data_IF_224868709583
#
_entry.id   IF_224868709583
#
_cell.length_a   1.000
_cell.length_b   1.000
_cell.length_c   1.000
_cell.angle_alpha   90.00
_cell.angle_beta   90.00
_cell.angle_gamma   90.00
#
_symmetry.space_group_name_H-M   'P 1'
#
loop_
_entity.id
_entity.type
_entity.pdbx_description
1 polymer ?
#
# COMPACT_ATOMS: atom_id res chain seq x y z
N UNK A 1 -16.05 11.46 -24.04
CA UNK A 1 -15.81 10.70 -22.39
C UNK A 1 -14.58 10.79 -22.31
N UNK A 2 -14.03 11.66 -21.41
CA UNK A 2 -12.51 11.36 -21.16
C UNK A 2 -12.47 10.33 -20.03
N UNK A 3 -11.42 9.28 -20.65
CA UNK A 3 -10.98 7.96 -20.19
C UNK A 3 -9.67 8.51 -18.74
N UNK A 4 -10.47 8.85 -17.90
CA UNK A 4 -9.89 9.05 -16.52
C UNK A 4 -8.83 8.13 -16.32
N UNK A 5 -7.75 7.54 -15.95
CA UNK A 5 -7.36 6.28 -15.46
C UNK A 5 -8.02 6.12 -14.19
N UNK A 6 -8.68 4.82 -14.04
CA UNK A 6 -9.49 4.50 -12.42
C UNK A 6 -8.02 3.41 -11.82
N UNK A 7 -7.90 3.81 -10.83
CA UNK A 7 -6.97 3.29 -10.10
C UNK A 7 -8.26 2.44 -8.78
N UNK A 8 -7.58 1.41 -8.20
CA UNK A 8 -8.07 0.68 -7.31
C UNK A 8 -7.23 -0.18 -6.58
N UNK A 9 -7.43 0.20 -4.58
CA UNK A 9 -6.15 0.77 -3.97
C UNK A 9 -6.69 -0.87 -3.56
N UNK A 10 -6.07 -1.62 -2.62
CA UNK A 10 -6.24 -2.77 -1.27
C UNK A 10 -4.91 -2.51 -0.65
N UNK A 11 -5.23 -2.44 1.11
CA UNK A 11 -4.37 -3.06 1.81
C UNK A 11 -4.27 -3.89 1.96
N UNK A 12 -3.12 -4.86 2.63
CA UNK A 12 -2.75 -6.43 3.67
C UNK A 12 -2.06 -5.87 4.19
N UNK A 13 -3.08 -5.59 5.52
CA UNK A 13 -2.31 -6.18 7.05
C UNK A 13 -1.89 -7.62 7.26
N UNK A 14 -0.48 -7.90 7.24
CA UNK A 14 -1.21 -9.78 7.61
C UNK A 14 0.78 -9.93 6.92
N UNK A 15 1.23 -11.24 7.08
CA UNK A 15 1.71 -11.94 6.32
C UNK A 15 1.33 -12.56 4.86
N UNK A 16 0.58 -12.93 4.68
CA UNK A 16 -0.23 -13.29 3.89
C UNK A 16 -0.71 -12.25 2.69
N UNK A 17 0.06 -11.36 2.08
CA UNK A 17 -0.47 -10.46 1.57
C UNK A 17 -0.55 -11.37 -0.01
N UNK A 18 0.16 -11.98 -0.16
CA UNK A 18 -0.36 -12.89 -1.90
C UNK A 18 -1.98 -12.96 -1.96
N UNK A 19 -2.38 -13.44 -1.03
CA UNK A 19 -4.16 -13.98 -0.95
C UNK A 19 -4.65 -12.63 -0.98
N UNK A 20 -4.26 -11.46 -0.66
CA UNK A 20 -5.25 -10.38 -0.64
C UNK A 20 -5.16 -9.64 -1.73
N UNK A 21 -4.14 -9.53 -3.06
CA UNK A 21 -3.99 -9.03 -4.22
C UNK A 21 -5.47 -9.55 -5.26
N UNK A 22 -5.91 -10.64 -4.56
CA UNK A 22 -7.16 -11.43 -5.34
C UNK A 22 -8.66 -10.05 -4.81
N UNK A 23 -8.03 -9.55 -3.74
CA UNK A 23 -9.71 -8.41 -3.25
C UNK A 23 -9.87 -7.39 -4.03
N UNK A 24 -9.18 -7.34 -4.81
CA UNK A 24 -9.36 -5.88 -5.76
C UNK A 24 -9.32 -6.35 -7.49
N UNK A 25 -9.33 -7.48 -7.32
CA UNK A 25 -9.02 -8.31 -8.65
C UNK A 25 -10.70 -8.01 -9.60
N UNK A 26 -10.48 -7.79 -11.09
CA UNK A 26 -11.90 -7.22 -11.38
C UNK A 26 -12.62 -8.53 -11.56
N UNK A 27 -12.59 -9.60 -11.81
CA UNK A 27 -12.87 -10.50 -11.62
C UNK A 27 -14.01 -11.12 -10.41
N UNK A 28 -13.58 -10.64 -9.29
CA UNK A 28 -14.15 -10.70 -8.00
C UNK A 28 -15.37 -9.48 -7.88
N UNK A 29 -14.96 -8.09 -8.31
CA UNK A 29 -16.14 -7.19 -8.42
C UNK A 29 -16.99 -7.33 -9.90
N UNK A 30 -16.61 -8.08 -10.72
CA UNK A 30 -17.43 -7.57 -12.33
C UNK A 30 -18.80 -7.61 -11.90
N UNK A 31 -19.57 -8.30 -10.74
CA UNK A 31 -20.84 -8.87 -10.04
C UNK A 31 -21.39 -7.43 -9.50
N UNK A 32 -20.31 -6.98 -9.09
CA UNK A 32 -20.94 -5.65 -8.46
C UNK A 32 -20.57 -4.10 -8.90
N UNK A 33 -19.60 -4.29 -9.65
CA UNK A 33 -19.57 -3.01 -10.30
C UNK A 33 -18.89 -3.52 -12.06
N UNK A 34 -19.77 -2.42 -12.70
CA UNK A 34 -19.10 -2.57 -14.40
C UNK A 34 -18.35 -1.68 -14.83
N UNK A 35 -17.25 -2.18 -14.91
CA UNK A 35 -15.91 -1.55 -15.64
C UNK A 35 -16.33 -1.15 -16.72
N UNK A 36 -16.39 0.10 -17.36
CA UNK A 36 -16.34 0.43 -18.90
C UNK A 36 -14.63 0.20 -19.70
N UNK A 37 -14.11 -0.28 -18.57
CA UNK A 37 -12.36 -0.10 -18.68
C UNK A 37 -11.76 -0.78 -17.93
N UNK A 38 -10.63 -1.02 -17.81
CA UNK A 38 -9.92 -1.77 -16.36
C UNK A 38 -9.28 -0.76 -15.81
N UNK A 39 -8.62 -0.72 -14.76
CA UNK A 39 -8.37 -0.41 -13.94
C UNK A 39 -7.09 -0.99 -13.35
N UNK A 40 -6.15 0.43 -13.07
CA UNK A 40 -5.05 -0.15 -12.56
C UNK A 40 -4.54 -0.49 -10.96
N UNK A 41 -4.27 -1.60 -10.34
CA UNK A 41 -4.25 -2.37 -9.34
C UNK A 41 -3.24 -1.79 -8.53
N UNK A 42 -3.29 -0.93 -7.37
CA UNK A 42 -2.38 -0.66 -6.24
C UNK A 42 -2.60 -1.91 -5.27
N UNK A 43 -1.59 -2.21 -4.42
CA UNK A 43 -1.65 -2.81 -3.60
C UNK A 43 -0.96 -2.40 -2.55
N UNK A 44 -1.33 -1.99 -1.36
CA UNK A 44 -0.34 -1.51 -0.44
C UNK A 44 -0.17 -2.41 0.75
N UNK A 45 1.44 -2.35 1.44
CA UNK A 45 1.51 -3.77 2.29
C UNK A 45 2.23 -2.73 3.05
N UNK A 46 2.36 -2.68 4.93
CA UNK A 46 2.64 -1.60 5.75
C UNK A 46 4.00 -2.47 6.20
N UNK A 47 4.44 -3.41 5.82
CA UNK A 47 5.63 -4.84 5.97
C UNK A 47 6.25 -4.38 4.50
N UNK A 48 7.77 -4.43 5.00
CA UNK A 48 9.07 -4.75 4.20
C UNK A 48 8.78 -5.87 3.58
N UNK A 49 8.26 -6.28 2.43
CA UNK A 49 8.58 -7.67 1.80
C UNK A 49 10.18 -7.26 1.22
N UNK A 50 11.26 -6.80 1.28
CA UNK A 50 12.57 -6.73 0.66
C UNK A 50 13.72 -7.28 1.56
N UNK A 51 14.07 -8.18 0.81
CA UNK A 51 15.78 -8.33 1.61
C UNK A 51 16.39 -7.41 1.74
N UNK A 52 17.98 -7.85 2.33
CA UNK A 52 19.01 -6.07 2.31
C UNK A 52 19.19 -5.85 1.13
N UNK A 53 19.12 -6.28 0.03
CA UNK A 53 19.61 -5.63 -1.14
C UNK A 53 18.47 -5.15 -1.96
N UNK A 54 17.31 -4.86 -1.37
CA UNK A 54 16.00 -4.20 -1.43
C UNK A 54 15.37 -4.90 -2.55
N UNK A 55 15.56 -6.28 -3.15
CA UNK A 55 14.90 -7.05 -4.56
C UNK A 55 13.77 -7.60 -3.27
N UNK A 56 12.30 -7.90 -3.62
CA UNK A 56 11.44 -8.75 -3.54
C UNK A 56 11.54 -9.59 -2.75
N UNK A 57 11.20 -10.20 -1.88
CA UNK A 57 11.65 -11.79 -1.16
C UNK A 57 10.80 -12.38 -2.12
N UNK A 58 10.07 -12.24 -2.71
CA UNK A 58 9.37 -13.03 -3.76
C UNK A 58 8.59 -12.55 -4.68
N UNK A 59 9.09 -12.26 -5.96
CA UNK A 59 8.72 -11.17 -7.32
C UNK A 59 7.73 -12.34 -8.08
N UNK A 60 7.76 -13.33 -7.98
CA UNK A 60 6.80 -14.60 -8.58
C UNK A 60 5.35 -14.38 -8.20
N UNK A 61 5.75 -14.15 -6.77
CA UNK A 61 4.02 -13.89 -5.88
C UNK A 61 3.52 -12.57 -5.95
N UNK A 62 4.10 -11.82 -6.81
CA UNK A 62 3.25 -10.50 -7.46
C UNK A 62 2.49 -10.44 -8.47
N UNK A 63 0.98 -10.82 -8.44
CA UNK A 63 -0.05 -10.82 -9.33
C UNK A 63 -0.13 -9.44 -9.93
N UNK A 64 0.01 -9.28 -11.12
CA UNK A 64 -1.12 -8.45 -12.49
C UNK A 64 -1.09 -6.36 -11.25
N UNK A 65 -0.49 -6.37 -10.54
CA UNK A 65 -0.83 -5.07 -9.78
C UNK A 65 0.43 -4.64 -9.17
N UNK A 66 0.07 -2.98 -9.09
CA UNK A 66 1.50 -2.23 -8.30
C UNK A 66 1.80 -2.75 -6.61
N UNK A 67 2.54 -3.27 -6.65
CA UNK A 67 2.94 -3.34 -4.89
C UNK A 67 3.64 -2.25 -4.37
N UNK A 68 3.12 -1.54 -3.47
CA UNK A 68 3.69 -0.58 -2.62
C UNK A 68 3.97 -1.09 -1.51
N UNK A 69 5.08 -1.31 -0.73
CA UNK A 69 5.84 -1.82 0.61
C UNK A 69 6.05 -0.45 1.46
N UNK A 70 6.34 -0.54 2.41
CA UNK A 70 6.92 0.28 3.46
C UNK A 70 7.74 1.13 2.90
N UNK A 71 9.00 0.54 2.16
CA UNK A 71 10.06 1.59 1.96
C UNK A 71 9.70 1.90 0.60
N UNK A 72 8.68 1.45 -0.25
CA UNK A 72 8.11 2.16 -1.34
C UNK A 72 7.30 3.84 -1.17
N UNK A 73 6.38 3.14 0.04
CA UNK A 73 5.90 4.14 0.70
C UNK A 73 6.56 5.57 1.14
N UNK A 74 7.69 5.15 1.64
CA UNK A 74 8.67 6.32 2.81
C UNK A 74 8.74 6.70 1.27
N UNK A 75 9.60 6.11 0.40
CA UNK A 75 9.74 6.83 -0.72
C UNK A 75 9.43 7.76 -1.71
N UNK A 76 7.97 7.31 -1.97
CA UNK A 76 6.76 8.29 -2.60
C UNK A 76 7.07 9.24 -1.90
N UNK A 77 6.53 9.06 -0.50
CA UNK A 77 6.24 10.23 0.36
C UNK A 77 7.28 11.52 0.78
N UNK A 78 8.77 10.75 0.61
CA UNK A 78 10.17 11.48 0.30
C UNK A 78 9.92 12.65 -1.15
N UNK A 79 9.50 12.04 -2.19
CA UNK A 79 9.34 12.55 -3.49
C UNK A 79 8.22 13.32 -3.37
N UNK A 80 7.29 13.43 -2.70
CA UNK A 80 6.21 13.73 -3.02
C UNK A 80 6.36 16.02 -2.66
N UNK A 81 7.50 16.11 -1.72
CA UNK A 81 7.42 17.07 -0.72
C UNK A 81 6.48 17.23 0.07
N UNK A 82 5.60 16.56 0.69
CA UNK A 82 4.53 16.68 1.33
C UNK A 82 4.51 15.89 2.92
N UNK A 83 6.09 15.89 2.84
CA UNK A 83 6.46 15.32 4.32
C UNK A 83 5.83 15.99 5.68
N UNK A 84 5.69 16.96 5.41
CA UNK A 84 5.44 17.91 6.45
C UNK A 84 3.86 17.89 7.02
N UNK A 85 2.90 17.60 5.66
CA UNK A 85 1.38 17.50 5.78
C UNK A 85 1.56 16.02 6.22
N UNK A 86 1.86 15.34 5.32
CA UNK A 86 1.55 13.56 6.03
C UNK A 86 2.00 13.87 7.70
N UNK A 87 3.69 14.21 8.13
CA UNK A 87 3.32 14.16 9.65
C UNK A 87 2.72 14.62 10.62
N UNK A 88 2.11 15.60 9.82
CA UNK A 88 1.03 16.52 10.95
C UNK A 88 -0.62 15.55 10.34
N UNK A 89 -0.76 15.07 9.47
CA UNK A 89 -1.90 14.32 9.87
C UNK A 89 -1.94 13.11 10.83
N UNK A 90 -0.75 12.81 11.41
CA UNK A 90 -0.63 11.78 12.09
C UNK A 90 0.21 12.31 13.83
N UNK A 91 0.02 13.71 13.89
CA UNK A 91 0.52 14.31 14.85
C UNK A 91 0.45 14.00 16.23
N UNK A 92 -1.16 13.47 16.33
CA UNK A 92 -1.91 12.89 17.73
C UNK A 92 -0.98 11.99 17.86
N UNK A 93 -1.54 10.52 16.90
CA UNK A 93 -0.89 9.47 17.37
C UNK A 93 0.38 9.37 17.57
N UNK A 94 1.20 10.18 17.01
CA UNK A 94 2.99 10.30 17.38
C UNK A 94 2.98 10.84 18.76
N UNK A 95 2.27 12.26 19.26
CA UNK A 95 2.24 12.17 20.31
C UNK A 95 1.93 11.13 21.53
N UNK A 96 0.85 10.69 21.35
CA UNK A 96 0.06 9.32 22.01
C UNK A 96 1.73 8.38 22.72
N UNK A 97 2.12 8.44 21.02
CA UNK A 97 3.34 7.29 21.17
C UNK A 97 4.37 7.55 22.19
N UNK A 98 4.84 9.01 22.01
CA UNK A 98 5.65 9.80 22.49
C UNK A 98 5.64 9.61 23.94
N UNK A 99 4.12 10.02 24.55
CA UNK A 99 3.76 9.86 25.86
C UNK A 99 3.27 8.61 26.38
N UNK A 100 3.78 7.58 25.47
CA UNK A 100 3.43 5.93 26.35
C UNK A 100 4.68 5.79 26.42
N UNK A 101 6.27 5.91 25.81
CA UNK A 101 7.44 6.14 26.75
C UNK A 101 7.09 4.31 27.24
N UNK A 102 7.15 2.97 26.19
CA UNK A 102 7.36 1.69 26.98
C UNK A 102 9.09 1.94 27.55
N UNK A 103 9.32 2.00 28.40
CA UNK A 103 10.57 1.59 29.20
C UNK A 103 10.43 -0.07 28.79
N UNK A 104 11.72 0.16 27.41
CA UNK A 104 11.52 -1.80 27.38
C UNK A 104 13.10 -1.99 28.46
N UNK A 105 12.69 -2.37 29.81
CA UNK A 105 14.05 -2.74 30.77
C UNK A 105 14.62 -4.35 30.40
#
# INVERSE_FOLDING_TARGET
>A
LSTTPAYFAQCACGNDWEDKQFDAHIDKWRNYITWLNDYHRIHFIPKSFRNEQNKWLNEIAIFNCTLVDRFRLIQLVCLSGNIKEIVNLYADILGEIENTSIVFS
#
